data_IF_771456735562
#
_entry.id   IF_771456735562
#
_cell.length_a   1.000
_cell.length_b   1.000
_cell.length_c   1.000
_cell.angle_alpha   90.00
_cell.angle_beta   90.00
_cell.angle_gamma   90.00
#
_symmetry.space_group_name_H-M   'P 1'
#
loop_
_entity.id
_entity.type
_entity.pdbx_description
1 polymer ?
#
# COMPACT_ATOMS: atom_id res chain seq x y z
N UNK A 1 35.61 33.51 -16.02
CA UNK A 1 35.15 35.49 -15.18
C UNK A 1 33.56 35.66 -14.96
N UNK A 2 33.23 35.88 -13.84
CA UNK A 2 32.91 36.38 -12.77
C UNK A 2 31.48 36.46 -12.91
N UNK A 3 31.44 35.89 -11.85
CA UNK A 3 29.86 36.16 -10.79
C UNK A 3 30.60 35.70 -8.82
N UNK A 4 31.24 35.92 -8.61
CA UNK A 4 31.84 35.80 -7.53
C UNK A 4 32.31 37.72 -6.67
N UNK A 5 31.29 38.40 -7.43
CA UNK A 5 31.43 39.76 -6.48
C UNK A 5 30.18 40.69 -6.35
N UNK A 6 29.21 39.99 -5.80
CA UNK A 6 27.98 41.06 -5.04
C UNK A 6 27.36 40.47 -4.00
N UNK A 7 28.21 39.98 -3.19
CA UNK A 7 27.91 39.57 -1.76
C UNK A 7 28.84 40.04 -0.59
N UNK A 8 29.63 41.51 -1.05
CA UNK A 8 30.47 41.29 -0.11
C UNK A 8 30.38 43.30 0.32
N UNK A 9 29.04 43.85 0.12
CA UNK A 9 29.07 45.31 0.52
C UNK A 9 27.32 45.33 1.06
N UNK A 10 26.98 44.72 2.64
CA UNK A 10 26.26 45.01 3.35
C UNK A 10 26.41 44.97 4.59
N UNK A 11 27.78 44.41 5.09
CA UNK A 11 28.30 44.60 6.39
C UNK A 11 29.19 46.26 6.54
N UNK A 12 29.46 46.75 5.89
CA UNK A 12 30.05 47.99 6.62
C UNK A 12 29.30 49.23 6.43
N UNK A 13 28.75 49.45 7.18
CA UNK A 13 27.86 51.30 7.50
C UNK A 13 26.87 51.21 8.86
N UNK A 14 27.51 50.52 10.22
CA UNK A 14 27.09 51.80 11.14
C UNK A 14 28.18 51.73 12.27
N UNK A 15 29.01 51.87 12.23
CA UNK A 15 30.07 52.61 13.84
C UNK A 15 30.16 53.82 13.37
N UNK A 16 29.56 55.06 13.79
CA UNK A 16 30.25 55.82 14.26
C UNK A 16 29.47 57.53 14.78
N UNK A 17 28.93 57.31 15.76
CA UNK A 17 28.52 58.48 16.43
C UNK A 17 28.09 58.18 18.54
N UNK A 18 29.34 58.35 18.31
CA UNK A 18 29.54 59.67 19.77
C UNK A 18 28.87 59.38 21.17
N UNK A 19 29.39 59.34 22.30
CA UNK A 19 28.83 59.89 23.33
C UNK A 19 27.82 60.81 23.86
N UNK A 20 27.75 60.88 25.35
CA UNK A 20 27.38 61.00 26.31
C UNK A 20 25.58 60.56 26.87
N UNK A 21 26.20 60.37 28.65
CA UNK A 21 25.48 60.48 29.68
C UNK A 21 24.72 58.78 30.07
N UNK A 22 25.68 58.35 30.89
CA UNK A 22 24.45 57.83 32.01
C UNK A 22 23.46 58.27 32.06
N UNK A 23 22.67 57.03 32.39
CA UNK A 23 21.79 56.43 32.93
C UNK A 23 21.89 54.68 33.02
N UNK A 24 22.34 54.37 34.04
CA UNK A 24 22.03 52.78 34.35
C UNK A 24 20.28 52.32 34.56
N UNK A 25 19.81 52.17 33.27
CA UNK A 25 18.50 51.76 33.75
C UNK A 25 18.62 50.63 33.93
N UNK A 26 17.91 49.66 34.67
CA UNK A 26 18.09 47.82 34.38
C UNK A 26 16.98 47.73 33.90
N UNK A 27 18.23 46.50 32.91
CA UNK A 27 17.35 46.13 31.82
C UNK A 27 15.74 45.74 32.18
N UNK A 28 14.85 45.72 31.79
CA UNK A 28 13.54 45.52 32.20
C UNK A 28 13.47 44.04 32.25
N UNK A 29 12.65 43.09 33.31
CA UNK A 29 12.49 41.67 32.82
C UNK A 29 12.05 41.23 31.28
N UNK A 30 11.84 42.10 30.63
CA UNK A 30 11.24 41.50 29.53
C UNK A 30 12.58 41.39 28.69
N UNK A 31 13.63 42.41 28.66
CA UNK A 31 14.74 42.56 27.81
C UNK A 31 15.49 41.51 28.28
N UNK A 32 15.68 41.16 29.42
CA UNK A 32 16.68 39.99 29.98
C UNK A 32 15.84 38.77 29.55
N UNK A 33 14.50 38.08 29.53
CA UNK A 33 13.56 37.55 28.97
C UNK A 33 14.13 37.37 27.34
N UNK A 34 14.42 38.12 26.56
CA UNK A 34 14.77 38.23 25.13
C UNK A 34 15.86 38.02 25.00
N UNK A 35 16.77 38.38 25.38
CA UNK A 35 18.00 37.96 25.19
C UNK A 35 18.24 37.18 25.63
N UNK A 36 17.57 36.28 26.96
CA UNK A 36 17.78 34.72 27.11
C UNK A 36 17.20 33.74 25.48
N UNK A 37 16.30 34.00 25.17
CA UNK A 37 15.67 33.31 23.99
C UNK A 37 16.30 33.93 22.91
N UNK A 38 16.81 34.96 22.62
CA UNK A 38 17.49 34.86 21.79
C UNK A 38 19.08 33.86 21.59
N UNK A 39 19.70 34.08 23.18
CA UNK A 39 20.67 33.00 22.62
C UNK A 39 20.49 31.62 22.66
N UNK A 40 19.21 31.01 23.08
CA UNK A 40 18.94 29.55 23.36
C UNK A 40 18.19 29.49 21.42
N UNK A 41 18.17 30.60 21.07
CA UNK A 41 17.73 30.30 19.24
C UNK A 41 18.71 30.42 18.74
N UNK A 42 20.05 30.85 19.31
CA UNK A 42 21.32 31.13 18.11
C UNK A 42 21.97 29.73 18.56
N UNK A 43 21.75 29.42 20.05
CA UNK A 43 22.38 27.92 20.29
C UNK A 43 21.55 26.71 19.52
N UNK A 44 19.97 26.76 19.20
CA UNK A 44 19.53 25.92 18.68
C UNK A 44 19.83 25.80 16.89
N UNK A 45 20.16 27.06 16.39
CA UNK A 45 20.75 27.44 15.23
C UNK A 45 21.81 26.99 14.97
N UNK A 46 22.51 27.26 15.50
CA UNK A 46 23.79 25.79 15.69
C UNK A 46 24.18 25.06 15.85
N UNK A 47 23.23 24.46 16.60
CA UNK A 47 22.79 22.69 16.41
C UNK A 47 22.80 22.26 15.22
N UNK A 48 21.41 23.00 14.67
CA UNK A 48 20.75 22.64 13.50
C UNK A 48 21.94 22.68 12.30
N UNK A 49 22.36 23.84 12.37
CA UNK A 49 23.59 23.96 11.02
C UNK A 49 24.79 22.60 11.24
N UNK A 50 24.95 22.25 12.15
CA UNK A 50 26.06 20.81 12.61
C UNK A 50 25.23 20.02 12.30
N UNK A 51 23.80 20.19 12.48
CA UNK A 51 23.43 18.31 12.14
C UNK A 51 23.18 18.25 10.76
N UNK A 52 22.64 19.58 9.33
CA UNK A 52 22.32 19.76 8.10
C UNK A 52 23.95 19.03 8.04
N UNK A 53 25.39 19.77 8.09
CA UNK A 53 26.42 19.65 7.68
C UNK A 53 26.73 17.86 8.14
N UNK A 54 26.70 17.61 8.94
CA UNK A 54 26.79 16.08 9.15
C UNK A 54 25.81 15.51 8.27
N UNK A 55 24.52 15.28 8.11
CA UNK A 55 23.69 15.21 7.31
C UNK A 55 23.96 14.92 5.75
N UNK A 56 24.54 16.19 5.77
CA UNK A 56 24.90 16.40 4.01
C UNK A 56 26.23 15.64 3.46
N UNK A 57 27.05 15.64 4.57
CA UNK A 57 28.39 14.27 4.69
C UNK A 57 27.84 13.11 4.42
N UNK A 58 27.12 13.11 5.24
CA UNK A 58 26.59 11.28 5.13
C UNK A 58 25.84 11.28 3.76
N UNK A 59 25.16 11.65 2.95
CA UNK A 59 23.87 11.93 2.26
C UNK A 59 25.57 11.95 0.84
N UNK A 60 26.73 12.87 0.77
CA UNK A 60 27.71 12.47 0.21
C UNK A 60 28.71 10.83 0.21
N UNK A 61 28.40 11.03 1.05
CA UNK A 61 29.14 8.99 1.41
C UNK A 61 28.13 8.30 0.59
N UNK A 62 27.31 8.18 0.94
CA UNK A 62 26.27 6.61 1.03
C UNK A 62 26.14 7.67 -1.02
N UNK A 63 26.76 8.61 -1.73
CA UNK A 63 26.10 8.96 -3.17
C UNK A 63 27.24 8.43 -3.29
N UNK A 64 28.57 8.03 -2.98
CA UNK A 64 29.67 7.28 -3.25
C UNK A 64 29.51 6.02 -2.95
N UNK A 65 28.67 5.52 -2.15
CA UNK A 65 28.78 3.62 -1.66
C UNK A 65 28.15 3.26 -3.37
N UNK A 66 26.74 4.22 -3.59
CA UNK A 66 26.02 3.74 -4.17
C UNK A 66 26.67 3.82 -6.06
N UNK A 67 27.53 4.29 -6.13
CA UNK A 67 28.28 4.81 -7.35
C UNK A 67 29.12 3.74 -7.45
N UNK A 68 29.76 3.58 -6.10
CA UNK A 68 30.82 2.00 -6.34
C UNK A 68 30.03 0.76 -5.99
N UNK A 69 29.14 0.93 -5.87
CA UNK A 69 27.82 -0.32 -5.82
C UNK A 69 27.56 -0.56 -7.58
N UNK A 70 26.79 0.50 -7.91
CA UNK A 70 26.43 0.79 -9.74
C UNK A 70 28.05 0.13 -10.34
N UNK A 71 28.80 0.59 -10.21
CA UNK A 71 29.91 0.10 -11.04
C UNK A 71 30.15 -1.54 -10.86
N UNK A 72 30.07 -1.52 -9.66
CA UNK A 72 30.28 -2.99 -9.49
C UNK A 72 29.31 -4.28 -10.17
N UNK A 73 28.01 -3.37 -10.66
CA UNK A 73 26.55 -4.19 -10.37
C UNK A 73 26.97 -4.07 -12.54
N UNK A 74 27.43 -3.02 -13.01
CA UNK A 74 27.97 -2.75 -14.11
C UNK A 74 28.57 -3.94 -14.86
N UNK A 75 29.92 -4.08 -14.04
CA UNK A 75 31.46 -5.34 -13.88
C UNK A 75 30.71 -6.56 -14.06
N UNK A 76 29.41 -6.70 -12.90
CA UNK A 76 29.04 -8.02 -12.89
C UNK A 76 28.24 -8.39 -13.95
N UNK A 77 27.19 -7.40 -14.86
CA UNK A 77 26.52 -7.45 -16.24
C UNK A 77 27.52 -7.30 -17.29
N UNK A 78 28.72 -7.00 -17.69
CA UNK A 78 29.13 -6.94 -18.07
C UNK A 78 30.30 -8.84 -18.29
N UNK A 79 30.31 -9.43 -17.48
CA UNK A 79 30.92 -10.55 -17.03
C UNK A 79 29.86 -11.71 -16.90
N UNK A 80 28.53 -11.08 -16.92
CA UNK A 80 27.33 -12.35 -16.64
C UNK A 80 27.12 -11.79 -19.01
N UNK A 81 27.38 -11.12 -19.06
CA UNK A 81 26.88 -10.48 -20.88
C UNK A 81 27.83 -11.55 -21.68
N UNK A 82 29.43 -11.47 -21.10
CA UNK A 82 30.50 -12.21 -21.79
C UNK A 82 30.16 -13.77 -21.61
N UNK A 83 29.62 -14.55 -20.69
CA UNK A 83 29.28 -15.64 -20.58
C UNK A 83 28.13 -16.34 -20.96
N UNK A 84 27.22 -14.95 -21.73
CA UNK A 84 26.14 -15.15 -22.36
C UNK A 84 26.21 -15.90 -23.83
N UNK A 85 27.08 -15.40 -24.29
CA UNK A 85 27.80 -15.39 -26.13
C UNK A 85 27.99 -16.72 -26.10
N UNK A 86 28.52 -17.45 -24.88
CA UNK A 86 29.24 -18.64 -25.09
C UNK A 86 28.27 -20.18 -24.81
N UNK A 87 26.58 -20.09 -24.34
CA UNK A 87 25.76 -20.99 -24.57
C UNK A 87 24.46 -20.51 -25.00
N UNK A 88 24.31 -20.71 -26.51
CA UNK A 88 23.29 -20.49 -27.42
C UNK A 88 22.18 -22.13 -26.99
N UNK A 89 21.06 -22.03 -26.08
CA UNK A 89 20.49 -22.93 -25.65
C UNK A 89 19.49 -22.47 -25.60
N UNK A 90 17.81 -22.24 -26.48
CA UNK A 90 16.88 -21.59 -26.02
C UNK A 90 16.48 -22.26 -24.78
N UNK A 91 16.53 -21.04 -23.87
CA UNK A 91 15.91 -21.16 -21.96
C UNK A 91 14.61 -21.73 -22.37
N UNK A 92 13.88 -22.31 -21.96
CA UNK A 92 12.93 -22.24 -21.68
C UNK A 92 12.79 -22.19 -19.89
N UNK A 93 12.26 -20.77 -19.39
CA UNK A 93 11.92 -20.63 -18.17
C UNK A 93 12.67 -20.46 -17.51
N UNK A 94 13.81 -19.44 -17.48
CA UNK A 94 14.85 -18.74 -16.40
C UNK A 94 16.45 -19.37 -16.85
N UNK A 95 17.10 -18.71 -15.82
CA UNK A 95 18.80 -19.26 -16.11
C UNK A 95 19.11 -19.22 -15.11
N UNK A 96 20.26 -19.93 -14.87
CA UNK A 96 20.95 -20.09 -13.51
C UNK A 96 21.90 -19.97 -13.53
N UNK A 97 22.44 -19.67 -11.68
CA UNK A 97 23.48 -19.21 -11.47
C UNK A 97 24.12 -19.15 -10.62
N UNK A 98 25.38 -19.39 -10.23
CA UNK A 98 26.36 -19.98 -9.19
C UNK A 98 27.10 -21.33 -10.00
N UNK A 99 26.84 -22.13 -9.32
CA UNK A 99 27.58 -23.88 -9.63
C UNK A 99 26.35 -24.48 -10.76
N UNK A 100 25.88 -23.94 -11.21
CA UNK A 100 24.16 -24.04 -11.48
C UNK A 100 23.09 -25.00 -10.87
N UNK A 101 23.21 -24.75 -9.66
CA UNK A 101 21.84 -25.25 -8.53
C UNK A 101 20.77 -24.54 -8.25
N UNK A 102 20.90 -22.87 -8.88
CA UNK A 102 20.23 -21.87 -8.70
C UNK A 102 19.22 -21.74 -10.15
N UNK A 103 18.00 -21.85 -10.02
CA UNK A 103 17.05 -20.71 -11.11
C UNK A 103 16.99 -19.92 -10.91
N UNK A 104 16.88 -18.86 -11.63
CA UNK A 104 16.36 -17.52 -11.89
C UNK A 104 15.58 -16.98 -12.85
N UNK A 105 14.01 -16.67 -12.16
CA UNK A 105 13.21 -16.12 -13.13
C UNK A 105 12.46 -14.84 -12.97
N UNK A 106 13.00 -13.78 -13.78
CA UNK A 106 12.26 -12.69 -14.45
C UNK A 106 11.64 -12.13 -14.41
N UNK A 107 10.28 -11.57 -14.15
CA UNK A 107 9.11 -11.78 -14.69
C UNK A 107 8.45 -10.24 -14.10
N UNK A 108 7.04 -9.81 -14.90
CA UNK A 108 6.50 -8.93 -14.16
C UNK A 108 5.67 -8.28 -15.56
N UNK A 109 5.23 -7.21 -15.64
CA UNK A 109 4.77 -6.21 -16.41
C UNK A 109 5.18 -4.99 -16.41
N UNK A 110 4.74 -4.13 -17.61
CA UNK A 110 4.79 -2.83 -18.02
C UNK A 110 3.37 -2.63 -18.19
N UNK A 111 2.59 -1.37 -17.17
CA UNK A 111 1.18 -1.25 -16.73
C UNK A 111 1.14 0.11 -17.64
N UNK A 112 0.83 1.09 -18.08
CA UNK A 112 -0.27 2.37 -18.17
C UNK A 112 -1.52 2.62 -18.07
N UNK A 113 -1.93 3.43 -17.25
CA UNK A 113 -3.40 3.46 -16.82
C UNK A 113 -3.66 5.17 -16.83
N UNK A 114 -4.72 5.56 -17.66
CA UNK A 114 -5.45 6.50 -17.95
C UNK A 114 -6.79 6.83 -17.41
N UNK A 115 -6.98 7.65 -16.12
CA UNK A 115 -8.32 7.71 -15.44
C UNK A 115 -9.04 9.16 -15.73
N UNK A 116 -10.05 8.85 -15.92
CA UNK A 116 -10.86 10.03 -16.17
C UNK A 116 -12.14 9.92 -14.93
N UNK A 117 -11.81 10.83 -14.01
CA UNK A 117 -12.61 10.78 -12.66
C UNK A 117 -13.70 11.85 -12.69
N UNK A 118 -14.88 11.56 -11.98
CA UNK A 118 -15.89 12.50 -12.42
C UNK A 118 -16.49 12.34 -10.82
N UNK A 119 -15.81 13.58 -9.49
CA UNK A 119 -16.29 12.87 -8.14
C UNK A 119 -17.91 14.10 -8.15
N UNK A 120 -18.60 13.92 -6.79
CA UNK A 120 -19.86 14.57 -7.02
C UNK A 120 -19.30 15.65 -6.04
N UNK A 121 -18.99 15.66 -4.94
CA UNK A 121 -19.04 16.20 -3.40
C UNK A 121 -17.62 17.06 -3.38
N UNK A 122 -17.17 17.62 -4.07
CA UNK A 122 -15.31 17.67 -3.75
C UNK A 122 -14.16 17.43 -4.66
N UNK A 123 -12.92 17.81 -4.03
CA UNK A 123 -11.57 17.34 -5.11
C UNK A 123 -10.78 16.28 -4.42
N UNK A 124 -10.13 16.02 -5.03
CA UNK A 124 -9.39 14.83 -4.38
C UNK A 124 -7.67 15.35 -5.05
N UNK A 125 -6.95 15.36 -3.53
CA UNK A 125 -5.31 16.15 -3.79
C UNK A 125 -4.90 15.27 -4.94
N UNK A 126 -3.93 15.64 -5.64
CA UNK A 126 -3.10 15.36 -6.71
C UNK A 126 -2.47 14.43 -5.97
N UNK A 127 -2.10 14.22 -5.27
CA UNK A 127 -1.14 13.40 -4.75
C UNK A 127 -1.73 11.94 -3.70
N UNK A 128 -2.83 12.04 -4.30
CA UNK A 128 -3.90 10.92 -3.24
C UNK A 128 -3.54 9.74 -4.32
N UNK A 129 -3.92 9.07 -3.44
CA UNK A 129 -3.51 6.78 -3.71
C UNK A 129 -5.28 6.77 -4.66
N UNK A 130 -6.28 7.62 -4.22
CA UNK A 130 -8.08 7.63 -5.16
C UNK A 130 -7.85 8.22 -5.99
N UNK A 131 -6.51 9.07 -6.71
CA UNK A 131 -6.39 9.50 -8.44
C UNK A 131 -5.58 8.06 -8.78
N UNK A 132 -4.98 7.58 -8.54
CA UNK A 132 -4.18 6.26 -8.85
C UNK A 132 -5.11 4.98 -9.27
N UNK A 133 -6.11 4.99 -8.22
CA UNK A 133 -6.78 3.61 -8.33
C UNK A 133 -8.10 3.53 -7.71
N UNK A 134 -9.05 3.05 -7.77
CA UNK A 134 -10.37 3.06 -6.93
C UNK A 134 -9.95 3.13 -5.17
N UNK A 135 -10.16 4.13 -4.72
CA UNK A 135 -9.80 3.86 -3.04
C UNK A 135 -11.51 4.48 -2.30
N UNK A 136 -12.67 4.03 -2.05
CA UNK A 136 -13.84 4.56 -1.24
C UNK A 136 -13.46 5.05 -0.88
N UNK A 137 -12.18 5.22 0.47
CA UNK A 137 -12.70 6.22 1.74
C UNK A 137 -11.83 7.76 0.98
N UNK A 138 -11.22 7.63 -0.30
CA UNK A 138 -10.28 8.89 -0.85
C UNK A 138 -11.61 9.71 -1.33
N UNK A 139 -13.02 9.32 -1.54
CA UNK A 139 -14.44 9.84 -2.14
C UNK A 139 -14.76 10.63 -1.48
N UNK A 140 -14.43 12.03 -1.96
CA UNK A 140 -14.87 13.35 -1.19
C UNK A 140 -16.60 13.54 -0.46
N UNK A 141 -16.77 13.67 0.37
CA UNK A 141 -17.86 13.85 1.27
C UNK A 141 -18.03 15.29 1.96
N UNK A 142 -19.33 15.69 1.43
CA UNK A 142 -19.35 17.11 1.98
C UNK A 142 -19.12 18.29 1.23
N UNK A 143 -18.81 18.42 0.42
CA UNK A 143 -17.97 19.32 -0.74
C UNK A 143 -19.79 19.74 -1.69
N UNK A 144 -19.61 20.81 -2.23
CA UNK A 144 -20.85 21.80 -2.34
C UNK A 144 -20.75 21.67 -4.28
N UNK A 145 -19.14 20.92 -4.76
CA UNK A 145 -19.13 21.25 -6.18
C UNK A 145 -18.46 19.76 -6.62
N UNK A 146 -19.24 19.36 -7.56
CA UNK A 146 -18.75 18.36 -8.79
C UNK A 146 -16.84 18.99 -8.74
N UNK A 147 -15.93 18.06 -8.93
CA UNK A 147 -14.50 18.27 -9.88
C UNK A 147 -14.16 16.65 -10.72
N UNK A 148 -13.34 17.15 -11.70
CA UNK A 148 -13.18 16.56 -12.64
C UNK A 148 -11.52 16.20 -12.37
N UNK A 149 -10.93 14.86 -12.90
CA UNK A 149 -9.38 14.58 -13.02
C UNK A 149 -9.25 14.07 -13.62
N UNK A 150 -8.63 13.97 -14.71
CA UNK A 150 -7.84 13.19 -15.69
C UNK A 150 -6.27 12.77 -15.00
N UNK A 151 -5.87 11.91 -15.12
CA UNK A 151 -4.68 11.32 -14.91
C UNK A 151 -4.16 10.20 -15.57
N UNK A 152 -2.45 10.73 -15.79
CA UNK A 152 -1.93 8.95 -16.81
C UNK A 152 -0.62 9.13 -15.93
N UNK A 153 -0.37 7.43 -15.85
CA UNK A 153 0.85 7.14 -14.74
C UNK A 153 0.76 5.53 -15.13
N UNK A 154 2.35 5.38 -14.83
CA UNK A 154 2.52 4.12 -15.33
C UNK A 154 3.13 3.32 -13.94
N UNK A 155 2.67 3.81 -12.76
CA UNK A 155 3.00 3.58 -11.18
C UNK A 155 2.87 2.23 -11.47
N UNK A 156 1.95 1.29 -11.74
CA UNK A 156 1.08 0.09 -11.83
C UNK A 156 2.43 -0.97 -12.01
N UNK A 157 3.70 -0.43 -13.24
CA UNK A 157 4.65 -1.31 -13.79
C UNK A 157 4.94 -1.85 -12.47
N UNK A 158 4.92 -3.46 -12.53
CA UNK A 158 5.54 -4.66 -11.65
C UNK A 158 6.34 -5.72 -11.92
N UNK A 159 7.60 -5.81 -11.36
CA UNK A 159 8.45 -6.48 -11.36
C UNK A 159 8.56 -7.44 -10.43
N UNK A 160 9.28 -8.88 -10.71
CA UNK A 160 9.68 -9.53 -9.60
C UNK A 160 10.48 -10.77 -9.85
N UNK A 161 10.98 -11.23 -8.68
CA UNK A 161 12.22 -12.05 -8.98
C UNK A 161 11.53 -13.51 -8.30
N UNK A 162 12.28 -14.40 -9.39
CA UNK A 162 11.84 -15.99 -8.48
C UNK A 162 13.04 -16.37 -8.51
N UNK A 163 13.86 -17.24 -7.25
CA UNK A 163 14.91 -17.68 -7.58
C UNK A 163 14.27 -19.25 -6.63
N UNK A 164 14.78 -20.22 -7.34
CA UNK A 164 14.39 -21.72 -6.70
C UNK A 164 16.13 -22.58 -6.90
N UNK A 165 16.39 -24.02 -5.97
CA UNK A 165 17.22 -23.98 -5.68
C UNK A 165 16.56 -25.62 -5.19
N UNK A 166 17.27 -26.39 -5.44
CA UNK A 166 17.25 -28.26 -4.70
C UNK A 166 18.48 -28.06 -3.95
N UNK A 167 18.23 -28.30 -2.62
CA UNK A 167 19.54 -28.62 -1.70
C UNK A 167 19.17 -29.53 -1.11
N UNK A 168 20.19 -30.77 -0.93
CA UNK A 168 20.26 -31.77 0.31
C UNK A 168 18.68 -32.73 0.09
N UNK A 169 17.74 -32.59 -0.77
CA UNK A 169 16.40 -33.00 -1.09
C UNK A 169 15.71 -32.24 -0.42
N UNK A 170 15.63 -30.95 -0.66
CA UNK A 170 14.57 -29.63 -0.43
C UNK A 170 14.63 -29.00 -1.23
N UNK A 171 13.18 -28.10 -0.94
CA UNK A 171 13.57 -26.98 -2.12
C UNK A 171 13.69 -25.66 -1.31
N UNK A 172 14.24 -24.82 -1.78
CA UNK A 172 14.07 -23.66 -1.05
C UNK A 172 14.05 -22.44 -2.26
N UNK A 173 13.22 -21.50 -2.04
CA UNK A 173 13.01 -20.50 -2.94
C UNK A 173 12.98 -19.50 -2.16
N UNK A 174 13.45 -18.12 -3.16
CA UNK A 174 13.29 -16.73 -2.58
C UNK A 174 12.22 -15.88 -3.57
N UNK A 175 11.59 -15.15 -3.43
CA UNK A 175 10.72 -14.33 -4.16
C UNK A 175 10.75 -12.88 -3.54
N UNK A 176 11.27 -11.85 -4.64
CA UNK A 176 10.74 -10.44 -4.49
C UNK A 176 10.13 -9.50 -5.76
N UNK A 177 9.02 -9.21 -5.06
CA UNK A 177 7.99 -8.16 -5.88
C UNK A 177 8.15 -6.83 -5.65
N UNK A 178 8.12 -5.88 -6.93
CA UNK A 178 8.16 -4.64 -6.37
C UNK A 178 6.85 -3.44 -7.69
N UNK A 179 6.28 -2.73 -7.14
CA UNK A 179 5.93 -1.63 -8.21
C UNK A 179 6.14 -0.34 -8.16
N UNK A 180 4.96 0.67 -8.66
CA UNK A 180 6.14 1.71 -7.90
C UNK A 180 4.58 2.31 -7.72
N UNK A 181 3.41 1.68 -7.41
CA UNK A 181 2.11 2.50 -6.46
C UNK A 181 2.24 2.64 -5.17
N UNK A 182 3.42 4.25 -5.29
CA UNK A 182 3.17 5.24 -3.80
C UNK A 182 2.79 6.13 -4.27
N UNK A 183 3.27 6.86 -3.15
CA UNK A 183 3.01 8.54 -3.10
C UNK A 183 4.70 9.21 -3.73
N UNK A 184 4.41 10.54 -4.53
CA UNK A 184 5.29 10.75 -5.21
C UNK A 184 6.63 10.72 -4.12
N UNK A 185 7.73 10.45 -4.94
CA UNK A 185 9.32 10.44 -4.50
C UNK A 185 9.78 11.53 -4.32
N UNK A 186 10.81 11.56 -3.81
CA UNK A 186 11.76 12.51 -3.27
C UNK A 186 12.64 12.99 -5.04
N UNK A 187 11.91 12.49 -6.30
CA UNK A 187 12.65 12.95 -7.64
C UNK A 187 11.54 13.79 -8.04
N UNK A 188 10.54 13.97 -7.43
CA UNK A 188 9.53 15.00 -7.85
C UNK A 188 8.19 14.29 -8.53
N UNK A 189 7.22 14.81 -8.83
CA UNK A 189 5.73 14.64 -9.11
C UNK A 189 5.86 14.96 -10.48
N UNK A 190 4.82 15.18 -10.98
CA UNK A 190 3.71 15.30 -13.08
C UNK A 190 4.41 16.58 -13.08
N UNK A 191 4.67 17.73 -12.56
CA UNK A 191 5.32 19.10 -12.05
C UNK A 191 6.53 18.63 -12.52
N UNK A 192 7.43 17.69 -12.60
CA UNK A 192 8.74 17.74 -12.81
C UNK A 192 9.23 16.29 -13.55
N UNK A 193 9.82 15.36 -12.98
CA UNK A 193 9.86 13.91 -13.96
C UNK A 193 9.16 13.01 -13.56
N UNK A 194 8.21 12.71 -13.24
CA UNK A 194 7.29 11.53 -12.62
C UNK A 194 8.19 10.55 -12.11
N UNK A 195 9.00 11.12 -11.45
CA UNK A 195 9.62 10.15 -10.23
C UNK A 195 9.29 9.64 -9.17
N UNK A 196 8.51 8.29 -9.55
CA UNK A 196 7.81 7.40 -7.86
C UNK A 196 9.04 6.68 -7.48
N UNK A 197 8.85 6.31 -6.12
CA UNK A 197 10.01 5.53 -5.02
C UNK A 197 9.11 3.91 -5.62
N UNK A 198 10.20 2.88 -5.18
CA UNK A 198 9.86 1.67 -5.68
C UNK A 198 9.36 1.19 -4.53
N UNK A 199 8.30 0.27 -4.18
CA UNK A 199 7.49 -0.16 -3.68
C UNK A 199 8.13 -1.88 -3.47
N UNK A 200 8.57 -2.50 -2.24
CA UNK A 200 8.53 -3.67 -1.77
C UNK A 200 7.22 -4.24 -1.49
N UNK A 201 6.73 -4.77 -2.36
CA UNK A 201 5.40 -5.62 -1.92
C UNK A 201 5.33 -7.10 -1.38
N UNK A 202 6.06 -7.73 -2.18
CA UNK A 202 6.79 -9.08 -1.34
C UNK A 202 8.23 -9.49 -1.32
N UNK A 203 8.67 -10.02 -0.71
CA UNK A 203 9.80 -10.32 -0.51
C UNK A 203 9.84 -11.57 0.62
N UNK A 204 10.29 -13.18 0.61
CA UNK A 204 9.89 -13.91 1.70
C UNK A 204 10.72 -15.05 1.11
N UNK A 205 11.79 -15.80 1.68
CA UNK A 205 12.12 -17.11 1.43
C UNK A 205 10.87 -18.46 2.05
N UNK A 206 11.41 -18.83 1.29
CA UNK A 206 10.37 -20.39 1.33
C UNK A 206 11.16 -21.89 1.40
N UNK A 207 11.37 -22.31 2.36
CA UNK A 207 12.02 -23.87 2.65
C UNK A 207 11.08 -25.02 2.82
N UNK A 208 10.75 -25.90 1.58
CA UNK A 208 9.52 -26.34 1.66
C UNK A 208 8.19 -26.15 1.60
N UNK A 209 7.85 -26.05 2.87
CA UNK A 209 5.94 -26.18 3.23
C UNK A 209 6.35 -24.63 3.81
N UNK A 210 7.41 -24.50 4.53
CA UNK A 210 7.90 -22.91 5.44
C UNK A 210 7.89 -21.80 4.28
N UNK A 211 6.94 -20.67 4.64
CA UNK A 211 7.15 -19.44 3.97
C UNK A 211 7.86 -18.66 5.31
N UNK A 212 8.49 -17.67 4.78
CA UNK A 212 9.06 -16.42 6.02
C UNK A 212 9.53 -15.23 5.28
N UNK A 213 8.67 -14.55 5.51
CA UNK A 213 9.21 -13.31 5.61
C UNK A 213 7.95 -12.23 5.06
N UNK A 214 7.35 -11.33 4.26
CA UNK A 214 6.73 -10.51 3.53
C UNK A 214 5.94 -10.97 2.22
N UNK A 215 4.85 -11.67 2.71
CA UNK A 215 3.66 -11.74 1.88
C UNK A 215 2.17 -11.08 2.13
N UNK A 216 1.61 -11.56 1.20
CA UNK A 216 -0.15 -11.70 1.34
C UNK A 216 -0.17 -12.60 2.66
N UNK A 217 -0.75 -12.09 3.50
CA UNK A 217 -1.85 -12.59 4.59
C UNK A 217 -2.21 -13.48 4.42
N UNK A 218 -2.09 -14.68 5.21
CA UNK A 218 -2.39 -15.82 5.04
C UNK A 218 -4.10 -16.37 4.67
N UNK A 219 -4.82 -14.85 5.42
CA UNK A 219 -6.00 -14.71 5.54
C UNK A 219 -6.54 -14.17 3.96
N UNK A 220 -6.13 -13.68 3.63
CA UNK A 220 -6.01 -13.53 2.01
C UNK A 220 -6.49 -14.74 0.91
N UNK A 221 -7.23 -14.68 0.00
CA UNK A 221 -7.43 -15.56 -1.12
C UNK A 221 -7.58 -14.68 -2.13
N UNK A 222 -5.81 -14.25 -2.80
CA UNK A 222 -5.50 -13.99 -3.81
C UNK A 222 -5.74 -14.59 -5.07
N UNK A 223 -6.76 -15.45 -5.31
CA UNK A 223 -7.11 -16.00 -6.24
C UNK A 223 -7.92 -16.18 -6.97
N UNK A 224 -9.25 -15.87 -6.20
CA UNK A 224 -10.61 -15.46 -6.48
C UNK A 224 -10.66 -14.08 -6.72
N UNK A 225 -9.49 -12.83 -7.40
CA UNK A 225 -9.58 -11.85 -7.38
C UNK A 225 -10.07 -11.17 -8.98
N UNK A 226 -10.61 -10.53 -9.52
CA UNK A 226 -11.47 -10.46 -10.27
C UNK A 226 -10.48 -9.39 -11.04
N UNK A 227 -10.75 -10.20 -12.78
CA UNK A 227 -9.95 -8.94 -13.20
C UNK A 227 -10.21 -7.86 -13.63
N UNK A 228 -9.71 -6.39 -13.97
CA UNK A 228 -9.75 -5.25 -13.89
C UNK A 228 -8.84 -4.46 -14.22
N UNK A 229 -9.00 -2.75 -14.84
CA UNK A 229 -8.24 -2.13 -15.19
C UNK A 229 -7.55 -1.49 -13.94
N UNK A 230 -8.48 -1.52 -12.51
CA UNK A 230 -8.16 -0.55 -12.15
C UNK A 230 -6.92 -1.72 -10.98
N UNK A 231 -6.41 -1.01 -9.68
CA UNK A 231 -5.42 -1.55 -9.50
C UNK A 231 -5.62 -2.72 -8.57
N UNK A 232 -6.41 -2.69 -7.97
CA UNK A 232 -7.34 -3.90 -6.74
C UNK A 232 -8.99 -4.23 -7.51
N UNK A 233 -9.69 -3.32 -8.07
CA UNK A 233 -10.48 -3.63 -8.27
C UNK A 233 -11.86 -3.86 -7.42
N UNK A 234 -12.11 -4.56 -6.76
CA UNK A 234 -13.06 -4.48 -6.06
C UNK A 234 -12.67 -4.40 -4.57
N UNK A 235 -12.29 -3.19 -4.20
CA UNK A 235 -11.75 -2.80 -3.22
C UNK A 235 -12.06 -3.14 -1.98
N UNK A 236 -13.18 -2.27 -1.49
CA UNK A 236 -14.21 -2.47 -0.33
C UNK A 236 -14.45 -3.95 -0.07
N UNK A 237 -14.77 -4.94 -1.13
CA UNK A 237 -15.12 -6.37 -0.97
C UNK A 237 -14.26 -7.37 -0.64
N UNK A 238 -12.61 -6.29 -0.55
CA UNK A 238 -11.60 -7.01 -0.75
C UNK A 238 -10.64 -7.29 0.38
N UNK A 239 -10.09 -8.74 1.21
CA UNK A 239 -9.34 -8.42 1.77
C UNK A 239 -7.91 -8.49 1.41
N UNK A 240 -7.22 -7.26 1.85
CA UNK A 240 -5.86 -7.28 0.62
C UNK A 240 -4.94 -6.42 1.98
N UNK A 241 -3.85 -7.15 2.41
CA UNK A 241 -2.98 -6.86 3.13
C UNK A 241 -1.58 -7.57 3.16
N UNK A 242 -0.92 -7.12 3.19
CA UNK A 242 0.54 -8.06 3.01
C UNK A 242 1.66 -7.20 4.06
N UNK A 243 1.85 -8.17 4.94
CA UNK A 243 2.72 -8.36 5.76
C UNK A 243 3.81 -9.20 6.43
N UNK A 244 5.17 -8.86 7.37
CA UNK A 244 5.75 -10.02 7.83
C UNK A 244 5.06 -11.46 8.72
N UNK A 245 5.51 -12.22 8.07
CA UNK A 245 4.29 -13.51 8.79
C UNK A 245 5.68 -14.84 8.37
N UNK A 246 5.16 -15.79 9.32
CA UNK A 246 5.59 -17.31 9.18
C UNK A 246 3.93 -17.82 8.88
N UNK A 247 4.72 -18.51 7.34
CA UNK A 247 3.34 -19.47 7.17
C UNK A 247 3.77 -21.01 6.86
N UNK A 248 3.08 -21.97 7.70
CA UNK A 248 3.10 -23.21 7.08
C UNK A 248 2.00 -23.41 6.49
N UNK A 249 2.15 -24.57 5.56
CA UNK A 249 1.37 -24.79 4.08
C UNK A 249 1.38 -26.35 3.66
N UNK A 250 0.12 -27.28 4.52
CA UNK A 250 0.12 -28.18 4.52
C UNK A 250 -1.01 -28.64 3.67
N UNK A 251 -0.27 -29.80 2.48
CA UNK A 251 -1.42 -30.42 1.83
C UNK A 251 -2.22 -31.39 2.52
N UNK A 252 -3.55 -31.45 2.40
CA UNK A 252 -4.23 -32.47 3.02
C UNK A 252 -4.67 -33.97 1.72
N UNK A 253 -3.68 -33.82 0.46
CA UNK A 253 -3.89 -34.96 -0.32
C UNK A 253 -3.92 -34.02 -1.28
N UNK A 254 -4.36 -34.24 -2.88
CA UNK A 254 -4.22 -33.73 -4.04
C UNK A 254 -5.21 -32.40 -4.39
N UNK A 255 -6.01 -32.31 -3.46
CA UNK A 255 -6.77 -31.04 -3.43
C UNK A 255 -7.20 -30.25 -2.53
N UNK A 256 -6.76 -30.43 -2.06
CA UNK A 256 -6.67 -29.72 -0.27
C UNK A 256 -5.56 -29.13 0.25
N UNK A 257 -5.32 -27.93 0.50
CA UNK A 257 -4.16 -27.39 1.12
C UNK A 257 -4.70 -27.07 2.67
N UNK A 258 -4.15 -26.88 4.00
CA UNK A 258 -4.63 -26.09 4.68
C UNK A 258 -3.11 -25.28 5.12
N UNK A 259 -3.73 -23.90 5.54
CA UNK A 259 -2.13 -22.69 5.49
C UNK A 259 -2.75 -22.18 7.21
N UNK A 260 -1.55 -22.39 7.94
CA UNK A 260 -1.68 -21.16 9.19
C UNK A 260 -0.67 -20.31 9.26
N UNK A 261 -0.59 -19.59 9.90
CA UNK A 261 0.03 -17.96 9.75
C UNK A 261 0.30 -17.24 11.22
N UNK A 262 1.25 -17.11 11.22
CA UNK A 262 2.01 -15.53 12.64
C UNK A 262 2.05 -14.54 11.94
N UNK A 263 1.41 -13.63 11.86
CA UNK A 263 1.75 -12.36 11.17
C UNK A 263 2.13 -11.25 12.08
N UNK A 264 2.37 -10.32 11.29
CA UNK A 264 3.03 -9.24 12.24
C UNK A 264 1.65 -8.29 12.38
N UNK A 265 1.56 -8.11 14.38
CA UNK A 265 0.11 -7.75 14.62
C UNK A 265 0.44 -5.59 13.68
N UNK A 266 -0.76 -5.54 14.03
CA UNK A 266 -0.73 -3.29 13.99
C UNK A 266 -2.39 -3.36 14.01
N UNK A 267 -2.14 -2.87 15.17
CA UNK A 267 -3.57 -1.72 15.33
C UNK A 267 -3.63 -0.75 14.49
N UNK A 268 -4.75 -0.36 13.64
CA UNK A 268 -5.21 0.80 12.92
C UNK A 268 -6.55 1.30 14.22
N UNK A 269 -6.47 1.98 14.67
CA UNK A 269 -7.16 2.75 15.56
C UNK A 269 -7.46 4.21 15.48
N UNK A 270 -8.77 4.63 15.58
CA UNK A 270 -8.89 6.22 15.60
C UNK A 270 -9.85 6.61 17.19
N UNK A 271 -9.54 7.67 17.69
CA UNK A 271 -9.99 8.61 18.73
C UNK A 271 -11.66 8.47 18.67
N UNK A 272 -12.57 8.55 19.82
CA UNK A 272 -13.69 9.38 19.41
C UNK A 272 -13.68 10.56 18.82
N UNK A 273 -14.67 10.98 17.96
CA UNK A 273 -14.41 12.09 17.24
C UNK A 273 -13.73 12.65 16.62
N UNK A 274 -12.40 11.64 15.40
CA UNK A 274 -11.70 12.17 15.11
C UNK A 274 -11.57 10.83 14.21
N UNK A 275 -11.66 10.83 12.86
CA UNK A 275 -11.61 10.21 11.80
C UNK A 275 -10.29 9.83 11.35
N UNK A 276 -9.48 9.90 11.92
CA UNK A 276 -7.61 10.09 11.82
C UNK A 276 -7.21 8.84 12.30
N UNK A 277 -6.79 7.59 11.51
CA UNK A 277 -6.52 6.76 12.00
C UNK A 277 -4.98 6.69 12.27
N UNK A 278 -4.50 6.30 13.72
CA UNK A 278 -3.11 5.91 14.23
C UNK A 278 -2.95 4.80 14.07
N UNK A 279 -1.89 4.63 13.79
CA UNK A 279 -0.92 3.42 13.89
C UNK A 279 0.00 3.02 15.36
N UNK A 280 -0.64 2.25 16.14
CA UNK A 280 -0.21 2.62 16.89
C UNK A 280 1.06 1.59 17.24
N UNK A 281 1.44 0.26 16.78
CA UNK A 281 2.58 -0.78 17.07
C UNK A 281 2.73 -0.90 18.52
N UNK A 282 1.69 -1.09 19.06
CA UNK A 282 1.72 -1.59 20.40
C UNK A 282 0.84 -2.69 20.63
N UNK A 283 1.26 -3.51 19.64
CA UNK A 283 0.23 -4.96 19.69
C UNK A 283 1.73 -5.94 19.91
N UNK A 284 1.42 -6.75 21.25
CA UNK A 284 2.39 -7.35 21.55
C UNK A 284 2.44 -9.06 21.54
N UNK A 285 1.46 -8.95 20.81
CA UNK A 285 1.02 -10.82 20.78
C UNK A 285 0.57 -10.57 18.89
N UNK A 286 1.14 -11.98 18.06
CA UNK A 286 1.15 -11.67 16.90
C UNK A 286 -0.40 -11.86 16.14
N UNK A 287 -0.93 -11.31 14.97
CA UNK A 287 -2.13 -12.06 14.52
C UNK A 287 -2.03 -13.58 13.73
N UNK A 288 -2.68 -14.11 14.52
CA UNK A 288 -2.93 -16.39 14.06
C UNK A 288 -4.06 -15.64 12.88
N UNK A 289 -3.48 -16.35 11.67
CA UNK A 289 -4.29 -16.94 10.90
C UNK A 289 -4.36 -18.41 10.38
N UNK A 290 -5.72 -18.62 9.42
CA UNK A 290 -5.28 -19.91 9.31
C UNK A 290 -6.35 -19.97 7.94
N UNK A 291 -6.13 -20.39 6.93
CA UNK A 291 -6.89 -20.89 5.59
C UNK A 291 -6.49 -22.32 5.01
N UNK A 292 -8.04 -22.66 5.25
CA UNK A 292 -8.48 -24.29 3.99
C UNK A 292 -8.65 -23.81 2.42
N UNK A 293 -7.64 -24.07 1.71
CA UNK A 293 -7.88 -23.86 0.31
C UNK A 293 -8.51 -25.52 0.05
N UNK A 294 -9.16 -25.78 -1.04
CA UNK A 294 -9.87 -26.82 -1.90
C UNK A 294 -10.19 -26.65 -3.53
N UNK A 295 -9.62 -27.08 -3.95
CA UNK A 295 -10.12 -27.02 -5.78
C UNK A 295 -10.69 -28.54 -6.15
N UNK A 296 -11.82 -28.03 -7.41
CA UNK A 296 -12.30 -29.20 -7.69
C UNK A 296 -12.61 -28.87 -9.05
N UNK A 297 -12.62 -29.86 -9.71
CA UNK A 297 -13.00 -29.99 -11.63
C UNK A 297 -13.67 -28.27 -12.02
N UNK A 298 -14.55 -28.08 -11.07
CA UNK A 298 -15.67 -27.03 -11.54
C UNK A 298 -15.08 -25.14 -10.56
N UNK A 299 -14.19 -25.63 -10.02
CA UNK A 299 -13.58 -24.59 -9.27
C UNK A 299 -12.60 -24.44 -8.22
N UNK A 300 -12.55 -23.22 -7.55
CA UNK A 300 -11.80 -23.79 -6.11
C UNK A 300 -11.99 -22.45 -4.94
N UNK A 301 -11.87 -23.21 -3.64
CA UNK A 301 -12.78 -22.61 -2.60
C UNK A 301 -12.00 -21.98 -1.34
N UNK A 302 -12.31 -21.48 -0.74
CA UNK A 302 -11.60 -20.95 0.26
C UNK A 302 -12.27 -20.84 1.52
N UNK A 303 -11.74 -21.06 2.77
CA UNK A 303 -12.68 -20.76 3.84
C UNK A 303 -11.42 -20.07 4.79
N UNK A 304 -11.02 -18.78 5.44
CA UNK A 304 -9.97 -18.55 6.15
C UNK A 304 -10.29 -17.88 7.22
N UNK A 305 -9.95 -18.11 8.25
CA UNK A 305 -9.97 -17.20 10.12
C UNK A 305 -9.05 -16.69 10.35
N UNK A 306 -9.13 -15.48 10.98
CA UNK A 306 -7.80 -14.56 11.80
C UNK A 306 -8.60 -14.67 13.72
N UNK A 307 -7.44 -14.19 14.50
CA UNK A 307 -7.81 -13.84 15.47
C UNK A 307 -6.58 -13.23 16.12
N UNK A 308 -7.06 -12.07 16.53
CA UNK A 308 -5.83 -10.63 16.91
C UNK A 308 -5.98 -10.44 18.03
N UNK A 309 -5.03 -9.36 18.39
CA UNK A 309 -4.86 -8.49 19.60
C UNK A 309 -5.44 -6.96 19.33
N UNK A 310 -6.02 -6.10 19.49
CA UNK A 310 -6.02 -4.71 19.19
C UNK A 310 -5.46 -4.22 20.34
N UNK A 311 -4.13 -3.44 20.08
CA UNK A 311 -4.11 -2.68 21.55
C UNK A 311 -3.43 -1.27 21.13
N UNK A 312 -3.64 -0.68 22.49
CA UNK A 312 -2.98 0.87 22.51
C UNK A 312 -2.49 0.77 23.85
N UNK A 313 -0.84 1.43 23.95
CA UNK A 313 -0.37 1.02 25.25
C UNK A 313 0.96 2.46 24.79
N UNK A 314 0.51 3.79 25.84
CA UNK A 314 0.83 4.81 26.16
C UNK A 314 2.07 4.82 27.73
N UNK A 315 2.53 5.67 27.76
CA UNK A 315 2.65 6.17 29.56
C UNK A 315 1.08 6.61 30.15
N UNK A 316 0.23 7.16 29.39
CA UNK A 316 -1.10 7.16 30.41
C UNK A 316 -1.97 6.41 29.89
N UNK A 317 -1.93 5.18 29.08
CA UNK A 317 -3.17 4.76 28.52
C UNK A 317 -2.73 3.50 28.19
N UNK A 318 -3.55 2.30 28.62
CA UNK A 318 -3.63 0.99 28.34
C UNK A 318 -4.54 0.65 28.31
N UNK A 319 -5.20 -0.06 27.33
CA UNK A 319 -6.74 -1.16 27.32
C UNK A 319 -5.75 -2.25 25.68
N UNK A 320 -6.69 -3.20 25.40
CA UNK A 320 -6.65 -4.02 24.96
C UNK A 320 -8.00 -4.53 24.26
N UNK A 321 -8.10 -5.46 22.96
CA UNK A 321 -9.56 -5.98 22.35
C UNK A 321 -9.03 -6.92 22.04
N UNK A 322 -9.88 -8.03 21.86
CA UNK A 322 -9.83 -9.19 20.90
C UNK A 322 -10.21 -9.20 19.64
N UNK A 323 -9.63 -8.84 18.51
CA UNK A 323 -10.48 -9.40 17.46
C UNK A 323 -10.63 -10.59 16.70
N UNK A 324 -11.18 -10.33 15.72
CA UNK A 324 -11.42 -11.81 14.92
C UNK A 324 -12.38 -11.50 13.86
N UNK A 325 -12.06 -12.60 12.55
CA UNK A 325 -12.54 -12.41 11.46
C UNK A 325 -12.80 -14.30 10.79
N UNK A 326 -13.31 -13.93 9.85
CA UNK A 326 -13.76 -15.07 8.54
C UNK A 326 -14.06 -15.04 7.50
N UNK A 327 -13.30 -15.37 6.89
CA UNK A 327 -13.69 -14.93 4.83
C UNK A 327 -13.68 -16.45 4.28
N UNK A 328 -14.90 -16.13 3.76
CA UNK A 328 -15.33 -17.45 2.90
C UNK A 328 -15.14 -16.93 0.99
N UNK A 329 -15.01 -17.49 -0.05
CA UNK A 329 -14.23 -17.38 -1.11
C UNK A 329 -14.20 -18.35 -2.21
N UNK A 330 -14.48 -17.62 -2.88
CA UNK A 330 -14.14 -18.93 -4.30
C UNK A 330 -14.09 -18.33 -5.75
N UNK A 331 -14.15 -19.32 -6.67
CA UNK A 331 -14.09 -18.99 -7.83
C UNK A 331 -14.64 -20.06 -8.92
N UNK A 332 -16.01 -20.31 -9.46
CA UNK A 332 -16.53 -21.32 -10.00
C UNK A 332 -16.74 -20.89 -11.25
N UNK A 333 -15.93 -22.47 -12.31
CA UNK A 333 -15.88 -22.24 -14.04
C UNK A 333 -17.17 -22.85 -14.11
N UNK A 334 -17.64 -22.48 -15.39
CA UNK A 334 -19.14 -22.92 -15.86
C UNK A 334 -19.37 -23.51 -17.17
N UNK A 335 -17.89 -23.49 -17.57
CA UNK A 335 -16.55 -24.17 -18.48
C UNK A 335 -16.13 -24.69 -18.60
N UNK A 336 -15.42 -26.17 -19.24
CA UNK A 336 -14.49 -26.52 -19.38
C UNK A 336 -12.89 -26.34 -19.76
N UNK A 337 -13.12 -24.74 -20.52
CA UNK A 337 -12.53 -23.88 -20.88
C UNK A 337 -12.20 -23.22 -20.25
N UNK A 338 -13.07 -22.51 -19.12
CA UNK A 338 -12.53 -21.79 -18.31
C UNK A 338 -12.45 -19.87 -18.72
N UNK A 339 -14.03 -20.10 -19.68
CA UNK A 339 -13.82 -18.66 -20.86
C UNK A 339 -14.83 -17.83 -19.62
N UNK A 340 -15.84 -18.67 -18.96
CA UNK A 340 -16.99 -18.06 -18.08
C UNK A 340 -16.48 -18.71 -16.56
N UNK A 341 -16.30 -17.49 -15.99
CA UNK A 341 -16.39 -18.12 -14.18
C UNK A 341 -16.81 -16.94 -13.36
N UNK A 342 -17.40 -17.32 -11.90
CA UNK A 342 -17.98 -16.15 -10.85
C UNK A 342 -16.76 -16.53 -10.30
N UNK A 343 -16.36 -15.16 -9.20
CA UNK A 343 -15.76 -14.76 -8.64
C UNK A 343 -16.50 -14.17 -7.41
N UNK A 344 -16.01 -14.72 -6.26
CA UNK A 344 -16.91 -14.10 -4.67
C UNK A 344 -15.81 -14.07 -3.53
N UNK A 345 -15.91 -13.50 -2.89
CA UNK A 345 -15.63 -13.09 -1.46
C UNK A 345 -16.79 -12.44 -0.21
N UNK A 346 -16.99 -13.26 0.67
CA UNK A 346 -17.41 -12.36 1.67
C UNK A 346 -16.54 -12.75 3.20
N UNK A 347 -16.40 -11.02 4.23
CA UNK A 347 -15.63 -11.00 4.68
C UNK A 347 -16.43 -10.89 5.95
N UNK A 348 -16.29 -11.08 7.59
CA UNK A 348 -17.20 -10.58 8.63
C UNK A 348 -15.79 -10.87 9.97
N UNK A 349 -15.81 -9.43 10.57
CA UNK A 349 -15.28 -9.55 11.84
C UNK A 349 -15.30 -8.54 12.16
N UNK A 350 -14.61 -9.02 13.59
CA UNK A 350 -14.80 -7.55 14.37
C UNK A 350 -13.21 -7.11 15.00
N UNK A 351 -12.49 -5.83 14.79
CA UNK A 351 -11.43 -5.42 14.45
C UNK A 351 -10.64 -5.81 13.91
N UNK A 352 -10.97 -5.75 12.21
CA UNK A 352 -10.61 -6.23 11.00
C UNK A 352 -10.14 -5.16 10.10
N UNK A 353 -10.32 -3.93 10.28
CA UNK A 353 -10.32 -3.10 9.29
C UNK A 353 -9.24 -2.91 8.41
N UNK A 354 -7.79 -2.51 9.28
CA UNK A 354 -7.32 -2.87 8.31
C UNK A 354 -6.72 -3.99 7.47
N UNK A 355 -7.50 -5.17 7.45
CA UNK A 355 -7.44 -6.31 6.43
C UNK A 355 -8.39 -5.73 5.20
N UNK A 356 -9.75 -5.14 5.28
CA UNK A 356 -10.42 -5.00 4.67
C UNK A 356 -10.88 -3.56 3.75
N UNK A 357 -10.70 -3.84 2.50
CA UNK A 357 -11.23 -2.27 1.91
C UNK A 357 -10.04 -1.27 2.02
N UNK A 358 -8.46 -1.65 2.48
CA UNK A 358 -7.77 -0.63 2.54
C UNK A 358 -7.84 0.08 3.67
N UNK A 359 -8.31 -0.21 4.82
CA UNK A 359 -8.45 0.73 6.17
C UNK A 359 -9.44 1.72 5.33
N UNK A 360 -10.46 1.02 5.05
CA UNK A 360 -11.75 1.71 4.95
C UNK A 360 -12.38 2.52 6.04
N UNK A 361 -12.51 1.70 7.06
CA UNK A 361 -12.58 1.94 8.54
C UNK A 361 -11.73 1.40 9.67
N UNK A 362 -11.40 2.29 10.70
CA UNK A 362 -10.57 1.36 11.72
C UNK A 362 -10.85 0.20 12.30
N UNK A 363 -10.00 -0.54 12.79
CA UNK A 363 -10.03 -1.80 13.71
C UNK A 363 -10.68 -1.71 15.09
N UNK A 364 -10.60 -0.67 15.57
CA UNK A 364 -11.25 -0.24 16.70
C UNK A 364 -11.20 1.49 17.22
N UNK A 365 -12.03 1.86 18.03
CA UNK A 365 -12.44 3.33 18.41
C UNK A 365 -11.86 3.23 19.25
N UNK A 366 -10.84 3.78 20.01
CA UNK A 366 -10.13 4.41 21.48
C UNK A 366 -11.07 5.40 22.28
N UNK A 367 -11.29 5.57 23.49
CA UNK A 367 -12.77 6.38 23.82
C UNK A 367 -11.71 7.56 24.89
N UNK A 368 -11.51 8.20 24.53
CA UNK A 368 -11.58 9.09 25.88
C UNK A 368 -11.70 9.37 26.99
N UNK A 369 -10.97 9.50 28.38
CA UNK A 369 -11.95 9.77 30.03
C UNK A 369 -12.54 8.45 30.49
N UNK A 370 -12.06 7.27 29.45
CA UNK A 370 -12.68 5.98 30.16
C UNK A 370 -11.57 5.14 29.63
N UNK A 371 -10.50 5.83 28.71
CA UNK A 371 -9.29 4.98 28.28
C UNK A 371 -9.99 3.38 28.12
N UNK A 372 -10.86 3.18 27.01
CA UNK A 372 -11.39 1.87 26.26
C UNK A 372 -11.39 2.26 25.13
N UNK A 373 -10.63 0.99 24.64
CA UNK A 373 -10.38 0.23 22.74
C UNK A 373 -11.85 -0.26 22.71
N UNK A 374 -12.60 0.09 21.15
CA UNK A 374 -13.49 -0.93 21.07
C UNK A 374 -13.69 -1.18 19.56
N UNK A 375 -13.40 -2.16 19.37
CA UNK A 375 -13.51 -2.80 18.47
C UNK A 375 -14.57 -2.77 17.08
N UNK A 376 -14.86 -2.43 15.86
CA UNK A 376 -15.34 -2.11 14.87
C UNK A 376 -15.85 -3.26 14.23
N UNK A 377 -17.22 -3.93 14.42
CA UNK A 377 -17.61 -4.85 13.20
C UNK A 377 -17.43 -4.68 11.68
N UNK A 378 -17.31 -5.38 11.28
CA UNK A 378 -16.81 -5.09 9.65
C UNK A 378 -17.59 -6.23 8.62
N UNK A 379 -18.52 -6.00 7.45
CA UNK A 379 -18.55 -6.53 6.87
C UNK A 379 -18.37 -6.41 5.45
N UNK A 380 -17.59 -7.08 4.28
CA UNK A 380 -17.34 -7.13 3.16
C UNK A 380 -17.40 -7.73 2.20
N UNK A 381 -18.14 -7.80 1.32
CA UNK A 381 -18.14 -8.59 0.00
C UNK A 381 -18.00 -8.03 -1.78
N UNK A 382 -17.92 -9.00 -2.23
CA UNK A 382 -17.57 -8.80 -3.84
C UNK A 382 -18.13 -10.01 -4.62
N UNK A 383 -18.70 -9.87 -5.68
CA UNK A 383 -19.12 -10.66 -6.83
C UNK A 383 -18.34 -10.40 -7.51
N UNK A 384 -18.14 -11.24 -8.55
CA UNK A 384 -17.59 -10.99 -10.00
C UNK A 384 -17.71 -12.19 -10.68
N UNK A 385 -18.46 -11.83 -12.52
CA UNK A 385 -18.60 -12.68 -13.55
C UNK A 385 -17.70 -11.75 -14.47
N UNK A 386 -17.17 -12.89 -15.25
CA UNK A 386 -15.94 -13.27 -16.38
C UNK A 386 -16.51 -13.82 -17.50
N UNK A 387 -16.48 -12.98 -18.56
CA UNK A 387 -17.22 -13.30 -19.55
C UNK A 387 -16.06 -13.21 -20.93
N UNK A 388 -15.63 -14.59 -21.27
CA UNK A 388 -15.38 -14.94 -22.39
C UNK A 388 -15.51 -14.87 -24.00
N UNK A 389 -15.78 -13.82 -24.16
CA UNK A 389 -16.29 -13.75 -26.04
C UNK A 389 -15.87 -14.66 -26.74
N UNK A 390 -14.16 -14.33 -27.17
CA UNK A 390 -13.63 -15.00 -27.99
C UNK A 390 -12.22 -15.31 -27.09
N UNK A 391 -11.47 -16.07 -27.72
CA UNK A 391 -9.69 -16.22 -27.66
C UNK A 391 -8.91 -14.90 -26.96
N UNK A 392 -9.82 -13.64 -27.89
CA UNK A 392 -9.15 -12.45 -27.59
C UNK A 392 -9.72 -11.26 -26.89
N UNK A 393 -11.22 -11.29 -26.70
CA UNK A 393 -11.98 -10.55 -25.95
C UNK A 393 -12.73 -11.49 -25.24
N UNK A 394 -12.51 -10.21 -23.84
CA UNK A 394 -12.99 -10.71 -22.19
C UNK A 394 -13.58 -9.39 -21.77
N UNK A 395 -14.87 -9.46 -20.57
CA UNK A 395 -15.56 -8.62 -20.04
C UNK A 395 -15.03 -9.21 -18.71
N UNK A 396 -15.38 -8.20 -17.54
CA UNK A 396 -15.24 -8.70 -16.25
C UNK A 396 -16.80 -7.65 -15.65
N UNK A 397 -17.72 -8.32 -15.02
CA UNK A 397 -18.39 -7.31 -14.02
C UNK A 397 -19.08 -7.67 -12.81
N UNK A 398 -18.25 -6.72 -12.25
CA UNK A 398 -18.33 -6.60 -11.12
C UNK A 398 -18.72 -5.71 -9.91
N UNK A 399 -19.22 -6.26 -8.70
CA UNK A 399 -19.79 -5.59 -7.52
C UNK A 399 -19.07 -5.98 -6.06
N UNK A 400 -19.11 -4.80 -5.32
CA UNK A 400 -18.72 -4.87 -4.24
C UNK A 400 -19.34 -3.94 -3.45
N UNK A 401 -19.31 -4.15 -1.60
CA UNK A 401 -19.58 -3.48 -0.89
C UNK A 401 -18.60 -3.74 0.56
N UNK A 402 -18.52 -3.07 1.43
CA UNK A 402 -18.48 -2.48 2.66
C UNK A 402 -19.07 -2.01 3.74
N UNK A 403 -19.65 -2.49 5.32
CA UNK A 403 -20.71 -1.97 6.14
C UNK A 403 -19.33 -1.61 7.06
N UNK A 404 -19.20 -0.50 7.99
CA UNK A 404 -18.83 -0.65 9.12
C UNK A 404 -19.63 -0.30 10.29
N UNK A 405 -19.71 -1.52 11.59
CA UNK A 405 -20.47 -0.65 12.97
C UNK A 405 -19.99 -0.57 13.62
N UNK A 406 -20.28 0.84 13.99
CA UNK A 406 -19.40 1.51 15.05
C UNK A 406 -20.07 1.09 16.82
N UNK A 407 -19.08 0.96 17.75
CA UNK A 407 -19.58 0.44 19.24
C UNK A 407 -20.78 1.52 19.78
N UNK A 408 -22.03 0.54 19.95
CA UNK A 408 -22.89 1.38 20.69
C UNK A 408 -22.56 2.24 21.97
N UNK A 409 -23.77 3.12 22.52
CA UNK A 409 -23.84 4.03 24.47
C UNK A 409 -23.25 5.05 23.61
N UNK A 410 -23.11 5.65 22.91
CA UNK A 410 -22.60 6.73 22.72
C UNK A 410 -23.47 8.18 22.45
N UNK A 411 -23.00 9.40 22.52
CA UNK A 411 -24.04 10.89 22.22
C UNK A 411 -24.43 10.14 20.08
N UNK A 412 -25.55 10.74 20.36
CA UNK A 412 -26.08 10.91 18.90
C UNK A 412 -24.90 12.02 18.12
N UNK A 413 -24.42 11.34 16.93
CA UNK A 413 -23.44 12.45 16.61
C UNK A 413 -21.80 12.24 16.80
N UNK A 414 -21.39 10.70 17.61
CA UNK A 414 -20.08 11.00 18.14
C UNK A 414 -19.28 10.02 16.53
N UNK A 415 -20.31 9.47 16.13
CA UNK A 415 -19.53 8.99 14.94
C UNK A 415 -20.02 9.80 13.19
N UNK A 416 -20.77 10.73 12.94
CA UNK A 416 -21.11 11.18 12.16
C UNK A 416 -20.30 11.68 11.20
N UNK A 417 -19.02 11.90 11.41
CA UNK A 417 -17.80 11.49 10.07
C UNK A 417 -17.33 10.49 9.84
N UNK A 418 -17.31 9.36 10.40
CA UNK A 418 -16.98 8.62 9.80
C UNK A 418 -17.82 7.60 9.00
N UNK A 419 -16.92 6.52 8.26
CA UNK A 419 -17.26 5.81 7.37
C UNK A 419 -18.43 4.87 7.32
N UNK A 420 -19.23 4.60 7.24
CA UNK A 420 -20.07 3.44 7.49
C UNK A 420 -20.60 2.48 6.05
N UNK A 421 -20.45 3.14 5.41
CA UNK A 421 -20.77 1.80 4.06
C UNK A 421 -19.86 2.53 2.67
N UNK A 422 -19.65 1.76 2.12
CA UNK A 422 -19.43 1.68 0.72
C UNK A 422 -19.83 0.96 -0.30
N UNK A 423 -19.74 1.17 -1.89
CA UNK A 423 -20.25 0.35 -2.64
C UNK A 423 -19.72 0.57 -3.67
N UNK A 424 -19.18 -0.13 -5.00
CA UNK A 424 -19.32 -0.27 -6.33
C UNK A 424 -19.48 -1.00 -7.15
N UNK A 425 -20.06 -0.60 -8.54
CA UNK A 425 -20.06 -1.39 -9.29
C UNK A 425 -19.21 -1.43 -10.88
N UNK A 426 -18.92 -2.01 -11.38
CA UNK A 426 -17.95 -2.03 -12.70
C UNK A 426 -17.97 -3.29 -13.62
N UNK A 427 -17.50 -2.65 -14.64
CA UNK A 427 -17.65 -3.08 -15.95
C UNK A 427 -16.72 -2.76 -16.92
N UNK A 428 -15.75 -3.72 -17.36
CA UNK A 428 -14.99 -3.85 -18.15
C UNK A 428 -14.28 -4.75 -19.31
N UNK A 429 -14.12 -4.00 -20.24
CA UNK A 429 -13.64 -4.83 -21.97
C UNK A 429 -12.19 -5.02 -21.69
N UNK A 430 -11.63 -6.29 -22.23
CA UNK A 430 -10.27 -6.48 -22.95
C UNK A 430 -10.03 -7.14 -23.53
N UNK A 431 -9.22 -6.48 -24.77
CA UNK A 431 -8.66 -7.56 -26.25
C UNK A 431 -7.51 -7.48 -25.80
N UNK A 432 -7.01 -8.85 -25.74
CA UNK A 432 -5.77 -9.18 -25.91
C UNK A 432 -5.02 -9.75 -27.11
N UNK A 433 -4.64 -8.89 -28.47
CA UNK A 433 -4.38 -9.41 -29.45
C UNK A 433 -3.08 -10.42 -30.06
N UNK A 434 -2.24 -10.35 -29.02
CA UNK A 434 -0.73 -11.15 -28.69
C UNK A 434 -1.14 -11.51 -27.74
N UNK A 435 0.12 -12.77 -27.24
CA UNK A 435 0.03 -13.12 -25.66
C UNK A 435 1.08 -12.24 -25.36
N UNK A 436 0.44 -12.05 -24.00
CA UNK A 436 1.32 -11.05 -23.21
C UNK A 436 0.90 -9.68 -23.23
N UNK A 437 0.03 -9.34 -24.34
CA UNK A 437 -0.13 -7.67 -24.60
C UNK A 437 -1.87 -7.72 -24.32
N UNK A 438 -2.24 -6.77 -23.26
CA UNK A 438 -3.59 -6.58 -22.79
C UNK A 438 -3.70 -5.14 -23.14
N UNK A 439 -5.41 -4.73 -23.67
CA UNK A 439 -5.68 -3.32 -23.76
C UNK A 439 -7.25 -3.44 -23.49
N UNK A 440 -7.40 -2.57 -22.41
CA UNK A 440 -8.18 -2.70 -21.18
C UNK A 440 -9.33 -0.90 -20.88
N UNK A 441 -10.27 -2.00 -20.84
CA UNK A 441 -11.11 0.09 -20.70
C UNK A 441 -12.02 -0.60 -19.48
N UNK A 442 -12.50 -0.39 -18.32
CA UNK A 442 -13.40 -0.30 -17.59
C UNK A 442 -13.95 0.75 -17.31
N UNK A 443 -15.17 1.03 -16.63
CA UNK A 443 -16.33 2.01 -16.59
C UNK A 443 -16.31 1.58 -14.76
N UNK A 444 -16.29 2.46 -14.03
CA UNK A 444 -16.63 1.87 -12.71
C UNK A 444 -17.81 3.13 -12.12
N UNK A 445 -18.84 2.68 -11.17
CA UNK A 445 -19.33 3.94 -10.46
C UNK A 445 -18.83 3.10 -8.84
N UNK A 446 -18.83 4.36 -7.83
CA UNK A 446 -18.83 3.97 -6.56
C UNK A 446 -19.39 5.26 -5.60
N UNK A 447 -19.84 4.77 -4.55
CA UNK A 447 -20.16 5.60 -3.28
C UNK A 447 -19.38 5.33 -1.93
N UNK A 448 -19.74 6.41 -1.24
CA UNK A 448 -19.01 6.53 0.06
C UNK A 448 -20.36 6.98 0.85
N UNK A 449 -20.44 6.48 1.64
CA UNK A 449 -21.54 7.44 3.06
C UNK A 449 -20.82 7.10 4.46
N UNK A 450 -21.18 8.24 4.61
CA UNK A 450 -20.72 7.97 6.27
C UNK A 450 -21.97 8.10 7.26
N UNK A 451 -21.56 8.07 8.54
CA UNK A 451 -22.36 7.64 9.86
C UNK A 451 -23.64 8.73 9.51
N UNK A 452 -23.61 9.78 9.14
CA UNK A 452 -24.40 11.06 9.34
C UNK A 452 -25.32 10.83 7.93
N UNK A 453 -25.02 10.17 7.20
CA UNK A 453 -26.03 9.90 6.06
C UNK A 453 -25.29 10.65 4.97
N UNK A 454 -24.50 11.89 4.78
CA UNK A 454 -24.08 12.39 4.02
C UNK A 454 -22.82 10.85 2.77
N UNK A 455 -22.86 11.45 1.77
CA UNK A 455 -22.08 10.89 0.93
C UNK A 455 -21.75 11.39 -0.28
N UNK A 456 -20.87 10.41 -0.69
CA UNK A 456 -20.15 11.32 -2.14
C UNK A 456 -19.90 9.93 -3.19
N UNK A 457 -19.85 10.37 -4.84
CA UNK A 457 -20.36 9.17 -5.79
C UNK A 457 -18.69 9.68 -6.51
N UNK A 458 -18.55 8.49 -7.00
CA UNK A 458 -17.37 8.30 -8.09
C UNK A 458 -17.96 8.27 -9.37
N UNK A 459 -17.50 8.80 -10.47
CA UNK A 459 -17.47 7.87 -12.15
C UNK A 459 -16.44 8.08 -12.35
N UNK A 460 -16.28 6.76 -12.95
CA UNK A 460 -14.77 7.06 -13.28
C UNK A 460 -14.60 5.92 -14.70
N UNK A 461 -13.45 6.53 -15.84
CA UNK A 461 -13.73 5.30 -16.92
C UNK A 461 -12.39 5.24 -17.03
N UNK A 462 -11.36 4.41 -16.98
CA UNK A 462 -9.90 3.72 -17.03
C UNK A 462 -9.51 3.18 -18.42
N UNK A 463 -8.56 3.87 -18.60
CA UNK A 463 -7.78 2.54 -20.11
C UNK A 463 -6.68 2.07 -19.27
N UNK A 464 -6.19 0.96 -19.91
CA UNK A 464 -5.30 0.04 -19.12
C UNK A 464 -4.22 -0.46 -20.62
N UNK A 465 -3.00 -0.32 -20.84
CA UNK A 465 -2.19 -0.79 -21.80
C UNK A 465 -1.47 -2.21 -20.62
N UNK A 466 -1.12 -2.88 -21.14
CA UNK A 466 -0.05 -4.27 -19.99
C UNK A 466 0.41 -5.03 -21.21
N UNK A 467 1.45 -5.29 -21.19
CA UNK A 467 2.41 -6.20 -21.54
C UNK A 467 3.54 -6.69 -20.36
N UNK A 468 2.82 -8.29 -20.38
CA UNK A 468 3.32 -9.23 -19.51
C UNK A 468 4.30 -9.89 -20.26
N UNK A 469 5.51 -10.09 -18.99
CA UNK A 469 7.02 -11.36 -19.91
C UNK A 469 7.33 -12.18 -18.79
#
# INVERSE_FOLDING_TARGET
MSSRKMAAWLLAGVATATFMSTSALAATEKELQLEARMEALERAFGSLQGELQKTKAENAALRQAVVSADSKASEAVTVAQAAKVASAVPAADGFTVGSGATRVKIGGFIKTVATFSKWSNGDVAANSLGRDFYLPQAIPVGGVRESTDNDFSAKQTRLWLNLETQVAGHTLKGYVETDFQTAAGTQGSERTTNGYDLALRRAYVQFDKLTVGQDWSTFQNATVLPESTDFVGTTEGTVFVRQPLVRYSQPLGKSTTLHFGIENPESATANLGSTVMVENDDDGIPDFTARLNHVTSFGEFAVAGLVRQLAVDNAAIHDDAMGYGVSVSGKVNFDAAKRYDLRFMATYGSGIGRYVGLNFAPDAIFIPGVNRLRAVNTFASFAALRLGWTPTLRSTVMASYQNAKYPGGFPVGAFDAYNIEAWSVAGNLFWSPVKGFDLGVEYRHGERILVSGANGELNRVEFAAKYSF
#
